data_IF_710370768690
#
_entry.id   IF_710370768690
#
_cell.length_a   1.000
_cell.length_b   1.000
_cell.length_c   1.000
_cell.angle_alpha   90.00
_cell.angle_beta   90.00
_cell.angle_gamma   90.00
#
_symmetry.space_group_name_H-M   'P 1'
#
loop_
_entity.id
_entity.type
_entity.pdbx_description
1 polymer ?
#
# COMPACT_ATOMS: atom_id res chain seq x y z
N UNK A 1 30.58 5.48 -2.43
CA UNK A 1 29.32 4.74 -1.66
C UNK A 1 29.77 3.60 -2.51
N UNK A 2 29.05 2.37 -2.10
CA UNK A 2 30.05 0.96 -2.18
C UNK A 2 28.33 0.69 -2.16
N UNK A 3 28.26 -0.63 -3.71
CA UNK A 3 27.07 -1.07 -3.75
C UNK A 3 26.10 -1.32 -2.75
N UNK A 4 26.51 -2.10 -2.00
CA UNK A 4 25.61 -2.66 -0.28
C UNK A 4 24.96 -1.65 -0.04
N UNK A 5 25.81 -0.16 0.41
CA UNK A 5 25.01 1.03 0.81
C UNK A 5 23.86 1.15 -0.13
N UNK A 6 23.93 1.46 -1.10
CA UNK A 6 22.99 1.60 -2.36
C UNK A 6 21.70 1.07 -2.61
N UNK A 7 22.31 -0.14 -2.28
CA UNK A 7 21.29 -0.98 -2.38
C UNK A 7 20.27 -1.03 -0.85
N UNK A 8 20.66 -0.74 0.11
CA UNK A 8 20.20 -0.42 1.36
C UNK A 8 19.45 1.09 1.35
N UNK A 9 20.15 2.30 0.63
CA UNK A 9 19.08 3.15 0.74
C UNK A 9 18.29 3.07 -0.21
N UNK A 10 17.99 2.79 -1.32
CA UNK A 10 17.22 1.94 -2.40
C UNK A 10 16.02 1.82 -2.04
N UNK A 11 16.23 0.67 -1.34
CA UNK A 11 15.50 0.00 -0.55
C UNK A 11 14.55 0.33 1.05
N UNK A 12 15.33 1.35 1.98
CA UNK A 12 14.84 2.15 2.35
C UNK A 12 13.93 3.43 1.90
N UNK A 13 14.36 4.16 1.16
CA UNK A 13 13.94 5.33 0.28
C UNK A 13 12.40 4.45 -0.28
N UNK A 14 12.05 2.95 -0.62
CA UNK A 14 11.01 2.84 -1.42
C UNK A 14 10.26 1.88 -0.40
N UNK A 15 10.94 1.52 0.51
CA UNK A 15 9.76 0.93 1.85
C UNK A 15 9.26 2.57 2.25
N UNK A 16 9.79 3.53 2.44
CA UNK A 16 9.32 4.84 3.16
C UNK A 16 8.27 5.16 2.86
N UNK A 17 8.64 5.28 1.57
CA UNK A 17 7.14 6.10 0.38
C UNK A 17 6.27 5.05 0.49
N UNK A 18 6.46 3.30 0.01
CA UNK A 18 5.17 3.37 -0.08
C UNK A 18 4.49 3.16 0.77
N UNK A 19 4.90 3.13 2.26
CA UNK A 19 4.55 2.86 3.30
C UNK A 19 3.71 4.47 3.96
N UNK A 20 3.59 5.65 3.31
CA UNK A 20 2.89 6.72 3.12
C UNK A 20 1.31 6.62 3.22
N UNK A 21 1.71 5.32 1.77
CA UNK A 21 0.25 5.18 1.12
C UNK A 21 -0.62 4.34 2.19
N UNK A 22 0.02 3.41 2.49
CA UNK A 22 -0.62 1.75 3.15
C UNK A 22 -1.24 2.14 4.24
N UNK A 23 -0.87 3.21 5.38
CA UNK A 23 -1.38 3.51 6.59
C UNK A 23 -3.05 4.21 6.23
N UNK A 24 -3.10 4.99 5.40
CA UNK A 24 -4.44 5.69 4.57
C UNK A 24 -5.18 4.93 3.70
N UNK A 25 -4.34 4.00 3.48
CA UNK A 25 -5.17 3.04 2.30
C UNK A 25 -6.13 2.17 3.40
N UNK A 26 -5.30 1.92 4.22
CA UNK A 26 -6.18 0.75 5.58
C UNK A 26 -7.42 1.62 6.27
N UNK A 27 -6.98 2.66 6.93
CA UNK A 27 -7.79 3.75 7.25
C UNK A 27 -9.02 4.24 6.49
N UNK A 28 -8.74 4.92 5.25
CA UNK A 28 -9.40 4.90 4.46
C UNK A 28 -10.71 3.83 3.82
N UNK A 29 -10.28 2.49 3.71
CA UNK A 29 -11.28 1.47 3.36
C UNK A 29 -12.09 1.33 4.20
N UNK A 30 -11.78 1.08 5.67
CA UNK A 30 -12.72 1.16 6.58
C UNK A 30 -13.87 2.19 6.93
N UNK A 31 -13.12 3.14 7.01
CA UNK A 31 -14.10 4.39 7.01
C UNK A 31 -15.16 4.50 6.10
N UNK A 32 -14.75 4.16 4.64
CA UNK A 32 -15.71 4.25 3.60
C UNK A 32 -16.27 2.91 3.61
N UNK A 33 -15.88 2.32 4.03
CA UNK A 33 -16.68 0.99 4.42
C UNK A 33 -17.94 1.33 5.55
N UNK A 34 -18.02 1.99 6.16
CA UNK A 34 -18.71 2.62 7.67
C UNK A 34 -19.75 3.62 7.00
N UNK A 35 -19.05 4.33 6.49
CA UNK A 35 -19.84 5.38 5.73
C UNK A 35 -20.91 4.72 4.87
N UNK A 36 -20.71 3.94 3.83
CA UNK A 36 -21.54 3.24 2.90
C UNK A 36 -22.36 1.96 4.00
N UNK A 37 -22.00 1.61 4.88
CA UNK A 37 -22.92 0.69 5.58
C UNK A 37 -24.20 1.81 5.96
N UNK A 38 -23.86 2.77 7.22
CA UNK A 38 -24.78 3.27 7.73
C UNK A 38 -25.65 4.08 6.35
N UNK A 39 -25.17 4.67 5.17
CA UNK A 39 -26.36 5.19 4.07
C UNK A 39 -27.09 3.76 3.74
N UNK A 40 -26.66 2.42 3.64
CA UNK A 40 -27.34 1.44 3.23
C UNK A 40 -28.58 1.16 4.66
N UNK A 41 -27.76 1.18 5.70
CA UNK A 41 -28.87 1.02 7.16
C UNK A 41 -30.04 2.20 7.51
N UNK A 42 -29.61 3.82 7.16
CA UNK A 42 -30.36 4.63 7.24
C UNK A 42 -31.19 5.42 6.49
N UNK A 43 -30.94 5.42 4.87
CA UNK A 43 -31.26 6.00 3.78
C UNK A 43 -30.91 7.40 4.30
N UNK A 44 -29.45 7.97 4.63
CA UNK A 44 -29.43 9.56 4.73
C UNK A 44 -28.19 9.09 4.10
N UNK A 45 -28.81 10.15 2.75
CA UNK A 45 -27.68 10.55 1.23
C UNK A 45 -26.56 11.47 1.87
N UNK A 46 -26.26 12.27 3.10
CA UNK A 46 -25.53 12.58 3.60
C UNK A 46 -24.32 11.58 4.04
N UNK A 47 -24.22 10.16 4.16
CA UNK A 47 -23.42 9.08 4.34
C UNK A 47 -23.16 8.99 3.09
N UNK A 48 -23.93 8.63 1.68
CA UNK A 48 -23.16 8.32 0.37
C UNK A 48 -22.54 9.50 -0.27
N UNK A 49 -22.89 10.97 -0.07
CA UNK A 49 -21.97 11.98 0.04
C UNK A 49 -20.55 11.70 0.42
N UNK A 50 -20.31 11.65 1.38
CA UNK A 50 -19.23 11.22 2.29
C UNK A 50 -18.46 9.98 1.80
N UNK A 51 -19.00 9.20 1.98
CA UNK A 51 -18.32 7.58 1.17
C UNK A 51 -17.95 7.71 -0.30
N UNK A 52 -18.11 8.47 -1.45
CA UNK A 52 -18.68 8.85 -2.96
C UNK A 52 -17.18 10.11 -2.47
N UNK A 53 -17.28 10.48 -1.78
CA UNK A 53 -15.88 11.86 -1.51
C UNK A 53 -14.67 11.20 -1.04
N UNK A 54 -14.78 10.87 -0.28
CA UNK A 54 -13.61 9.88 0.62
C UNK A 54 -13.06 8.46 -0.16
N UNK A 55 -14.09 7.81 -1.03
CA UNK A 55 -14.15 6.67 -1.56
C UNK A 55 -12.94 7.35 -2.71
N UNK A 56 -13.06 8.43 -3.48
CA UNK A 56 -12.40 8.92 -4.51
C UNK A 56 -10.99 9.06 -4.04
N UNK A 57 -11.32 10.00 -3.00
CA UNK A 57 -9.90 9.75 -2.56
C UNK A 57 -8.74 9.16 -2.14
N UNK A 58 -9.79 7.81 -1.54
CA UNK A 58 -9.06 5.87 -1.26
C UNK A 58 -8.55 5.53 -2.54
N UNK A 59 -9.39 6.10 -3.64
CA UNK A 59 -8.87 5.09 -5.20
C UNK A 59 -7.63 5.81 -5.64
N UNK A 60 -7.05 6.98 -5.48
CA UNK A 60 -6.12 7.88 -5.61
C UNK A 60 -5.07 7.38 -4.95
N UNK A 61 -4.96 7.29 -3.51
CA UNK A 61 -3.94 6.98 -2.85
C UNK A 61 -3.89 5.53 -2.91
N UNK A 62 -4.66 4.31 -3.09
CA UNK A 62 -4.53 2.71 -3.85
C UNK A 62 -4.02 2.90 -4.60
N UNK A 63 -3.87 3.97 -5.89
CA UNK A 63 -3.19 3.26 -7.07
C UNK A 63 -2.04 3.44 -7.04
N UNK A 64 -1.66 4.80 -6.04
CA UNK A 64 -0.09 5.04 -5.82
C UNK A 64 0.59 4.09 -5.20
N UNK A 65 -0.29 3.28 -4.04
CA UNK A 65 0.00 2.70 -2.94
C UNK A 65 0.84 1.29 -4.05
N UNK A 66 -0.53 0.85 -4.76
CA UNK A 66 -0.30 -0.34 -5.54
C UNK A 66 1.37 -0.01 -6.76
N UNK A 67 1.37 0.78 -7.35
CA UNK A 67 2.70 1.34 -7.89
C UNK A 67 3.27 0.99 -6.74
N UNK A 68 3.93 1.74 -6.17
CA UNK A 68 5.26 1.49 -4.82
C UNK A 68 4.98 0.21 -4.24
N UNK A 69 4.40 -0.51 -4.26
CA UNK A 69 4.55 -2.02 -3.97
C UNK A 69 4.61 -2.92 -4.67
N UNK A 70 4.44 -2.88 -5.72
CA UNK A 70 5.36 -3.49 -7.00
C UNK A 70 6.31 -3.39 -6.81
N UNK A 71 6.76 -1.87 -6.69
CA UNK A 71 8.34 -1.46 -7.06
C UNK A 71 9.08 -2.57 -5.89
N UNK A 72 8.36 -2.53 -4.94
CA UNK A 72 9.14 -2.93 -3.55
C UNK A 72 9.30 -4.43 -3.67
N UNK A 73 8.01 -5.01 -4.33
CA UNK A 73 8.42 -6.84 -4.27
C UNK A 73 9.27 -7.17 -5.34
N UNK A 74 9.52 -6.41 -6.54
CA UNK A 74 10.65 -6.86 -7.13
C UNK A 74 11.92 -6.19 -6.67
N UNK A 75 12.15 -5.16 -6.02
CA UNK A 75 13.73 -4.96 -5.37
C UNK A 75 13.97 -6.38 -4.59
N UNK A 76 13.31 -7.24 -4.12
CA UNK A 76 13.93 -8.26 -3.48
C UNK A 76 14.51 -9.84 -4.87
N UNK A 77 14.31 -9.25 -6.16
CA UNK A 77 14.42 -9.35 -6.81
C UNK A 77 15.69 -9.26 -7.06
N UNK A 78 15.75 -8.06 -7.48
CA UNK A 78 16.84 -6.95 -8.81
C UNK A 78 18.07 -6.75 -7.46
N UNK A 79 17.50 -6.38 -6.30
CA UNK A 79 19.10 -5.90 -5.55
C UNK A 79 19.10 -7.03 -4.31
N UNK A 80 18.07 -7.60 -4.02
CA UNK A 80 18.44 -8.49 -2.69
C UNK A 80 18.30 -10.18 -3.44
N UNK A 81 19.25 -10.90 -4.56
CA UNK A 81 19.06 -11.57 -5.13
C UNK A 81 19.14 -12.91 -4.16
N UNK A 82 20.43 -13.09 -3.71
CA UNK A 82 20.71 -13.61 -2.94
C UNK A 82 20.23 -14.21 -1.57
N UNK A 83 19.39 -13.06 -1.17
CA UNK A 83 18.46 -13.13 -0.12
C UNK A 83 17.41 -14.06 -0.26
N UNK A 84 16.93 -13.73 -1.25
CA UNK A 84 15.43 -14.73 -1.87
C UNK A 84 15.93 -16.10 -2.04
N UNK A 85 16.94 -16.07 -2.81
CA UNK A 85 17.72 -17.70 -2.83
C UNK A 85 18.08 -18.33 -1.70
N UNK A 86 17.88 -17.56 -0.68
CA UNK A 86 18.30 -18.26 0.50
C UNK A 86 17.44 -18.25 1.55
N UNK A 87 16.43 -17.49 1.75
CA UNK A 87 15.04 -17.54 2.43
C UNK A 87 13.86 -17.94 1.75
N UNK A 88 14.03 -17.48 0.45
CA UNK A 88 12.89 -17.83 -0.34
C UNK A 88 11.70 -19.09 -0.48
N UNK A 89 11.98 -19.68 -0.17
CA UNK A 89 10.97 -21.42 0.81
C UNK A 89 10.60 -20.70 1.44
N UNK A 90 10.52 -19.94 2.68
CA UNK A 90 9.58 -19.83 3.67
C UNK A 90 9.44 -18.16 3.44
N UNK A 91 10.20 -17.16 3.10
CA UNK A 91 9.94 -16.24 2.94
C UNK A 91 8.79 -15.94 1.65
N UNK A 92 9.19 -16.01 0.54
CA UNK A 92 8.14 -16.05 -0.50
C UNK A 92 7.12 -16.84 -0.61
N UNK A 93 6.50 -17.13 0.64
CA UNK A 93 5.62 -18.77 0.28
C UNK A 93 4.09 -17.97 0.26
N UNK A 94 3.89 -16.80 -0.11
CA UNK A 94 2.57 -15.74 0.09
C UNK A 94 1.89 -16.08 -1.47
#
# INVERSE_FOLDING_TARGET
MDVLFLSRLQFAAATIFHFLFVPLTLGLSVMVAIMETKYVRSGDEQYLNMAKFWGKLFLINFALGVVTGITLEFQFGTNWSRYSAFVGDVFGSL
#
